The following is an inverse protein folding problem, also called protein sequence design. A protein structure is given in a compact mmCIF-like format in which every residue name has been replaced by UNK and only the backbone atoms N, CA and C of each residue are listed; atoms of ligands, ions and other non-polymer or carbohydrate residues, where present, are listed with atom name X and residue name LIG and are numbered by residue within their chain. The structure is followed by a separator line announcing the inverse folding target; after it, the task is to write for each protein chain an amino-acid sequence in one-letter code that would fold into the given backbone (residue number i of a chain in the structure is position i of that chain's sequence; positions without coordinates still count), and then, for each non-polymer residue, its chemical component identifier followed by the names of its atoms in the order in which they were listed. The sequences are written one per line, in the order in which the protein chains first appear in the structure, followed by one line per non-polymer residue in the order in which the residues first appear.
data_IF_178995193849
#
_entry.id   IF_178995193849
#
_cell.length_a   1.000
_cell.length_b   1.000
_cell.length_c   1.000
_cell.angle_alpha   90.00
_cell.angle_beta   90.00
_cell.angle_gamma   90.00
#
_symmetry.space_group_name_H-M   'P 1'
#
loop_
_entity.id
_entity.type
_entity.pdbx_description
1 polymer ?
#
# COMPACT_ATOMS: atom_id res chain seq x y z
N UNK A 1 -15.69 4.38 9.28
CA UNK A 1 -14.36 3.44 8.48
C UNK A 1 -13.66 4.19 8.12
N UNK A 2 -11.94 3.28 8.96
CA UNK A 2 -10.80 3.44 8.66
C UNK A 2 -10.03 2.98 7.50
N UNK A 3 -9.16 3.83 6.42
CA UNK A 3 -8.31 3.13 5.46
C UNK A 3 -7.03 3.07 5.28
N UNK A 4 -6.29 2.36 5.33
CA UNK A 4 -4.92 2.12 5.57
C UNK A 4 -4.75 0.84 4.04
N UNK A 5 -3.65 1.43 3.17
CA UNK A 5 -3.15 0.81 2.52
C UNK A 5 -1.44 -0.01 2.75
N UNK A 6 -1.31 -0.70 2.29
CA UNK A 6 0.16 -2.31 2.71
C UNK A 6 0.49 -2.06 1.30
N UNK A 7 1.56 -2.09 1.09
CA UNK A 7 2.52 -2.31 0.34
C UNK A 7 3.94 -3.22 0.80
N UNK A 8 4.91 -4.31 0.23
CA UNK A 8 5.57 -5.00 0.24
C UNK A 8 6.53 -4.78 -0.99
N UNK A 9 7.93 -4.98 -0.31
CA UNK A 9 8.93 -5.42 -1.19
C UNK A 9 9.48 -6.45 -1.12
N UNK A 10 9.26 -7.22 -2.29
CA UNK A 10 9.81 -8.54 -1.87
C UNK A 10 10.86 -9.06 -2.69
N UNK A 11 11.20 -10.27 -2.33
CA UNK A 11 12.26 -11.17 -2.71
C UNK A 11 11.77 -12.33 -3.87
N UNK A 12 10.44 -12.34 -3.87
CA UNK A 12 9.44 -13.14 -5.21
C UNK A 12 8.42 -12.85 -5.51
N UNK A 13 7.89 -13.07 -6.29
CA UNK A 13 6.12 -12.87 -6.76
C UNK A 13 5.20 -14.13 -6.30
N UNK A 14 5.47 -15.12 -5.55
CA UNK A 14 4.45 -16.19 -4.96
C UNK A 14 4.07 -15.59 -3.53
N UNK A 15 3.14 -16.08 -3.34
CA UNK A 15 2.40 -15.54 -1.52
C UNK A 15 2.97 -16.54 -0.45
N UNK A 16 4.29 -17.22 -0.70
CA UNK A 16 5.63 -17.46 0.10
C UNK A 16 6.73 -16.44 -0.04
N UNK A 17 6.62 -14.98 -0.80
CA UNK A 17 7.95 -14.35 -0.90
C UNK A 17 8.93 -14.00 0.72
N UNK A 18 9.68 -13.84 0.46
CA UNK A 18 10.64 -13.40 1.66
C UNK A 18 10.13 -11.66 1.06
N UNK A 19 10.11 -11.14 2.71
CA UNK A 19 9.95 -9.71 2.37
C UNK A 19 11.22 -9.11 2.63
N UNK A 20 11.19 -7.58 1.88
CA UNK A 20 12.27 -6.63 2.71
C UNK A 20 11.90 -5.45 3.06
N UNK A 21 10.80 -5.06 2.69
CA UNK A 21 10.51 -3.92 3.33
C UNK A 21 9.07 -3.91 3.46
N UNK A 22 8.18 -2.85 4.30
CA UNK A 22 6.97 -2.99 4.80
C UNK A 22 6.55 -1.82 4.88
N UNK A 23 5.65 -0.97 4.05
CA UNK A 23 5.04 0.34 4.51
C UNK A 23 3.16 0.53 4.46
N UNK A 24 2.87 0.79 5.20
CA UNK A 24 1.47 1.25 5.30
C UNK A 24 1.02 2.52 5.80
N UNK A 25 0.23 3.07 4.92
CA UNK A 25 -0.48 3.99 5.17
C UNK A 25 -1.51 4.50 5.20
N UNK A 26 -2.07 5.35 6.55
CA UNK A 26 -3.64 5.70 6.94
C UNK A 26 -3.94 6.62 6.14
N UNK A 27 -5.29 6.61 5.47
CA UNK A 27 -5.87 7.33 4.74
C UNK A 27 -7.04 7.95 4.61
N UNK A 28 -7.90 9.34 4.27
CA UNK A 28 -9.47 9.41 4.50
C UNK A 28 -9.55 9.62 2.72
N UNK A 29 -11.41 9.05 2.26
CA UNK A 29 -11.38 8.56 1.25
C UNK A 29 -12.05 10.17 0.67
N UNK A 30 -12.94 10.54 2.25
CA UNK A 30 -13.63 12.11 1.79
C UNK A 30 -12.86 13.21 2.38
N UNK A 31 -11.56 13.23 2.11
CA UNK A 31 -10.21 14.42 1.94
C UNK A 31 -10.72 15.01 1.00
N UNK A 32 -10.83 16.62 0.87
CA UNK A 32 -11.22 17.69 0.22
C UNK A 32 -10.01 18.05 -0.53
N UNK A 33 -9.09 18.41 0.09
CA UNK A 33 -7.81 18.72 -0.79
C UNK A 33 -6.94 17.95 -0.89
N UNK A 34 -6.63 16.60 -0.08
CA UNK A 34 -5.96 15.55 0.07
C UNK A 34 -6.13 14.53 0.84
N UNK A 35 -6.45 12.81 0.65
CA UNK A 35 -6.59 11.96 0.89
C UNK A 35 -5.81 11.61 1.98
N UNK A 36 -4.65 12.02 2.26
CA UNK A 36 -3.52 12.09 3.55
C UNK A 36 -4.03 12.64 4.74
N UNK A 37 -3.79 11.82 5.92
CA UNK A 37 -3.74 12.72 7.40
C UNK A 37 -2.29 13.89 7.42
N UNK A 38 -2.75 14.96 7.81
CA UNK A 38 -1.58 16.31 7.83
C UNK A 38 -1.68 16.73 9.46
N UNK A 39 -0.18 16.83 9.56
CA UNK A 39 -0.21 17.66 11.18
C UNK A 39 -1.08 19.04 11.23
N UNK A 40 -1.26 19.16 12.58
CA UNK A 40 -2.39 19.91 12.35
C UNK A 40 -2.65 21.97 11.86
N UNK A 41 -1.31 21.81 11.81
CA UNK A 41 -0.67 22.71 11.70
C UNK A 41 -0.64 22.96 9.54
N UNK A 42 -1.33 21.59 8.90
CA UNK A 42 -1.52 21.39 7.48
C UNK A 42 -0.16 21.32 7.00
N UNK A 43 0.91 21.21 6.95
CA UNK A 43 1.79 21.75 6.58
C UNK A 43 2.61 20.21 5.74
N UNK A 44 2.30 19.13 6.75
CA UNK A 44 2.89 18.18 6.03
C UNK A 44 2.20 16.75 6.55
N UNK A 45 2.48 15.81 6.36
CA UNK A 45 1.68 14.73 6.66
C UNK A 45 2.07 14.14 8.30
N UNK A 46 0.17 13.54 8.70
CA UNK A 46 1.11 13.62 10.04
C UNK A 46 1.99 11.93 10.33
N UNK A 47 2.66 12.20 10.76
CA UNK A 47 3.38 10.40 10.33
C UNK A 47 3.00 9.29 11.92
N UNK A 48 1.81 9.41 12.04
CA UNK A 48 1.42 8.76 12.79
C UNK A 48 0.66 7.81 11.82
N UNK A 49 0.24 8.42 11.17
CA UNK A 49 -0.35 7.84 10.03
C UNK A 49 0.14 7.01 8.88
N UNK A 50 1.97 6.80 9.21
CA UNK A 50 2.44 6.10 8.39
C UNK A 50 3.31 4.93 9.45
N UNK A 51 3.59 3.95 8.98
CA UNK A 51 4.39 2.56 9.12
C UNK A 51 5.21 2.14 8.23
N UNK A 52 6.66 2.28 8.42
CA UNK A 52 7.65 2.15 7.23
C UNK A 52 8.63 0.63 8.41
N UNK A 53 9.01 -0.21 7.79
CA UNK A 53 9.62 -1.27 8.55
C UNK A 53 11.04 -1.96 7.72
N UNK A 54 12.16 -2.33 7.58
CA UNK A 54 12.59 -2.82 7.02
C UNK A 54 13.26 -4.18 8.01
N UNK A 55 13.01 -5.25 7.16
CA UNK A 55 13.10 -6.56 7.56
C UNK A 55 14.46 -7.52 7.21
N UNK A 56 14.94 -7.86 8.23
CA UNK A 56 15.98 -8.98 8.65
C UNK A 56 15.84 -10.30 8.06
N UNK A 57 16.13 -10.40 6.39
CA UNK A 57 15.73 -11.18 5.42
C UNK A 57 16.66 -12.80 6.07
N UNK A 58 17.50 -12.75 7.33
CA UNK A 58 17.82 -13.94 7.94
C UNK A 58 16.51 -14.31 8.44
N UNK A 59 15.40 -13.30 8.90
CA UNK A 59 14.26 -13.63 10.03
C UNK A 59 13.58 -14.80 8.64
N UNK A 60 13.46 -14.30 7.32
CA UNK A 60 12.55 -15.07 6.40
C UNK A 60 13.02 -16.36 5.79
N UNK A 61 14.32 -15.87 5.76
CA UNK A 61 15.01 -17.24 5.38
C UNK A 61 14.95 -18.64 6.41
N UNK A 62 15.55 -18.31 7.97
CA UNK A 62 14.94 -19.48 8.86
C UNK A 62 13.53 -20.06 9.09
N UNK A 63 12.66 -19.11 8.71
CA UNK A 63 10.94 -19.02 8.29
C UNK A 63 10.51 -19.91 7.16
N UNK A 64 11.64 -19.88 6.28
CA UNK A 64 11.42 -20.94 4.70
C UNK A 64 10.48 -20.13 4.00
N UNK A 65 10.65 -18.97 3.78
CA UNK A 65 9.74 -18.05 2.73
C UNK A 65 10.94 -17.80 1.48
N UNK A 66 10.36 -17.80 0.28
CA UNK A 66 10.58 -17.93 -0.85
C UNK A 66 11.88 -16.88 -1.62
N UNK A 67 12.69 -16.81 -1.81
CA UNK A 67 13.84 -16.28 -2.53
C UNK A 67 13.77 -16.82 -4.30
N UNK A 68 13.82 -15.53 -4.76
CA UNK A 68 14.02 -16.34 -6.63
C UNK A 68 15.19 -15.31 -6.78
N UNK A 69 15.46 -16.21 -7.82
CA UNK A 69 16.63 -15.51 -8.98
C UNK A 69 16.06 -14.51 -10.02
N UNK A 70 15.14 -14.74 -10.52
CA UNK A 70 14.61 -13.32 -10.97
C UNK A 70 14.49 -12.75 -10.86
N UNK A 71 13.99 -12.66 -9.22
CA UNK A 71 13.38 -11.26 -8.80
C UNK A 71 14.93 -10.42 -8.31
N UNK A 72 15.42 -11.07 -7.75
CA UNK A 72 16.67 -10.88 -7.12
C UNK A 72 17.84 -9.92 -9.02
N UNK A 73 17.48 -10.81 -10.01
CA UNK A 73 18.40 -10.29 -10.89
C UNK A 73 17.71 -9.31 -11.23
N UNK A 74 16.30 -9.05 -11.46
CA UNK A 74 15.24 -8.15 -11.56
C UNK A 74 15.63 -6.49 -10.29
N UNK A 75 15.63 -6.91 -9.30
CA UNK A 75 16.28 -5.77 -8.27
C UNK A 75 17.92 -5.49 -8.78
N UNK A 76 18.76 -5.91 -9.13
CA UNK A 76 19.98 -6.11 -10.10
C UNK A 76 19.29 -4.56 -11.24
N UNK A 77 18.91 -4.78 -12.03
CA UNK A 77 18.47 -3.26 -12.91
C UNK A 77 17.80 -2.18 -12.61
N UNK A 78 17.27 -2.37 -11.20
CA UNK A 78 16.76 -0.92 -10.66
C UNK A 78 17.68 0.26 -10.14
N UNK A 79 17.60 1.41 -10.02
CA UNK A 79 18.18 2.36 -9.17
C UNK A 79 19.30 2.61 -7.74
N UNK A 80 20.09 3.20 -7.57
CA UNK A 80 20.71 2.99 -5.87
C UNK A 80 19.72 3.26 -5.66
N UNK A 81 19.12 4.33 -5.62
CA UNK A 81 18.13 4.97 -4.93
C UNK A 81 17.12 3.87 -4.56
N UNK A 82 16.46 3.38 -5.39
CA UNK A 82 15.17 2.06 -5.21
C UNK A 82 16.03 1.05 -4.68
N UNK A 83 17.15 0.61 -4.89
CA UNK A 83 17.70 -0.68 -3.53
C UNK A 83 18.18 -0.02 -2.32
N UNK A 84 18.60 1.50 -1.87
CA UNK A 84 18.93 2.10 -0.79
C UNK A 84 17.70 1.76 -0.29
N UNK A 85 16.32 1.81 -0.74
CA UNK A 85 15.18 2.22 0.24
C UNK A 85 14.85 0.66 0.74
N UNK A 86 15.49 0.03 0.20
CA UNK A 86 15.53 -1.76 0.83
C UNK A 86 16.12 -2.26 1.82
N UNK A 87 16.90 -1.60 1.41
CA UNK A 87 18.47 -2.40 2.44
C UNK A 87 18.58 -1.48 3.50
N UNK A 88 18.27 -1.57 4.76
CA UNK A 88 19.17 -0.85 5.60
C UNK A 88 20.83 -1.12 6.15
N UNK A 89 21.43 0.01 5.42
CA UNK A 89 22.74 -0.48 5.97
C UNK A 89 22.68 0.45 7.32
N UNK A 90 24.00 0.66 8.07
CA UNK A 90 24.55 0.95 8.98
C UNK A 90 23.93 2.34 9.06
N UNK A 91 23.98 3.23 8.01
CA UNK A 91 23.50 4.18 7.81
C UNK A 91 22.07 5.09 7.72
N UNK A 92 21.39 4.03 8.00
CA UNK A 92 19.89 4.52 8.15
C UNK A 92 19.27 4.25 9.55
N UNK A 93 18.49 5.60 9.64
CA UNK A 93 18.08 5.71 11.13
C UNK A 93 16.97 4.05 11.57
N UNK A 94 16.88 3.38 10.23
CA UNK A 94 15.79 2.75 11.08
C UNK A 94 16.63 1.06 10.86
N UNK A 95 16.68 0.39 12.07
CA UNK A 95 16.93 -0.85 12.22
C UNK A 95 16.04 -1.72 11.48
N UNK A 96 16.94 -3.23 10.91
CA UNK A 96 16.15 -4.10 10.28
C UNK A 96 15.68 -4.58 11.41
N UNK A 97 14.46 -5.24 11.46
CA UNK A 97 13.67 -5.97 12.33
C UNK A 97 13.13 -7.67 11.82
N UNK A 98 13.48 -8.40 12.56
CA UNK A 98 12.20 -9.84 12.34
C UNK A 98 10.99 -9.61 12.00
N UNK A 99 10.96 -10.34 11.12
CA UNK A 99 9.29 -10.44 10.54
C UNK A 99 8.21 -10.46 11.32
N UNK A 100 8.45 -11.65 12.46
CA UNK A 100 7.64 -11.63 13.45
C UNK A 100 7.48 -10.46 14.15
N UNK A 101 8.46 -9.45 14.32
CA UNK A 101 8.45 -8.63 15.46
C UNK A 101 7.61 -7.67 14.43
N UNK A 102 8.46 -7.00 13.07
CA UNK A 102 7.55 -6.55 12.60
C UNK A 102 5.68 -6.33 11.72
N UNK A 103 5.85 -7.33 11.96
CA UNK A 103 4.03 -7.90 11.64
C UNK A 103 3.31 -7.36 12.57
N UNK A 104 3.98 -8.02 14.12
CA UNK A 104 3.21 -7.34 15.48
C UNK A 104 2.99 -5.67 15.61
N UNK A 105 4.42 -5.13 14.94
CA UNK A 105 4.58 -3.84 14.96
C UNK A 105 3.45 -2.89 14.09
N UNK A 106 3.40 -3.27 12.75
CA UNK A 106 2.27 -3.20 12.30
C UNK A 106 1.01 -3.08 12.80
N UNK A 107 0.37 -4.15 13.29
CA UNK A 107 -1.04 -4.54 14.23
C UNK A 107 -0.97 -3.58 14.91
N UNK A 108 -0.14 -3.62 15.73
CA UNK A 108 -0.10 -3.00 17.01
C UNK A 108 -0.31 -1.43 16.46
N UNK A 109 0.41 -0.84 15.56
CA UNK A 109 0.00 0.46 14.88
C UNK A 109 -1.42 0.75 14.41
N UNK A 110 -1.93 -0.47 13.78
CA UNK A 110 -3.22 -0.50 13.15
C UNK A 110 -4.34 -0.16 14.52
N UNK A 111 -3.86 -1.20 15.56
CA UNK A 111 -4.83 -0.92 16.60
C UNK A 111 -4.98 -0.33 17.14
N UNK A 112 -3.91 0.70 17.35
CA UNK A 112 -3.45 1.99 18.53
C UNK A 112 -3.96 3.28 17.11
N UNK A 113 -3.95 3.45 15.85
CA UNK A 113 -4.38 4.42 14.84
C UNK A 113 -6.04 4.07 15.15
N UNK A 114 -6.80 2.91 15.05
CA UNK A 114 -8.15 2.35 15.37
C UNK A 114 -8.49 3.09 16.83
N UNK A 115 -7.75 2.82 17.87
CA UNK A 115 -8.01 3.70 19.34
C UNK A 115 -8.14 5.30 19.24
N UNK A 116 -7.13 5.72 18.56
CA UNK A 116 -6.62 7.12 18.37
C UNK A 116 -7.94 7.90 17.64
N UNK A 117 -8.88 6.91 16.67
CA UNK A 117 -10.02 7.45 15.54
C UNK A 117 -11.32 6.72 15.78
N UNK A 118 -11.58 6.62 17.15
CA UNK A 118 -13.11 6.20 18.04
C UNK A 118 -13.06 4.49 17.46
N UNK A 119 -12.26 3.82 17.33
CA UNK A 119 -12.02 2.16 17.12
C UNK A 119 -13.15 1.96 16.15
N UNK A 120 -13.11 2.37 14.92
CA UNK A 120 -13.69 2.38 14.18
C UNK A 120 -13.10 1.00 13.19
N UNK A 121 -13.68 -0.14 12.28
CA UNK A 121 -13.52 -0.99 11.11
C UNK A 121 -12.62 -0.26 10.49
N UNK A 122 -11.33 -1.23 9.82
CA UNK A 122 -10.44 -0.39 8.94
C UNK A 122 -10.50 -1.40 8.08
N UNK A 123 -10.76 -0.65 6.44
CA UNK A 123 -10.23 -1.53 5.19
C UNK A 123 -8.91 -1.30 4.83
N UNK A 124 -8.33 -2.37 4.61
CA UNK A 124 -7.08 -3.09 4.33
C UNK A 124 -6.95 -2.90 2.93
N UNK A 125 -6.57 -1.81 2.19
CA UNK A 125 -6.34 -2.21 0.42
C UNK A 125 -4.76 -2.36 0.44
N UNK A 126 -4.32 -3.02 -1.37
CA UNK A 126 -3.11 -3.11 -1.74
C UNK A 126 -3.11 -3.22 -3.01
N UNK A 127 -2.26 -2.99 -3.60
CA UNK A 127 -2.26 -2.70 -5.15
C UNK A 127 -2.42 -4.11 -5.81
N UNK A 128 -2.89 -5.18 -5.73
CA UNK A 128 -3.23 -6.55 -6.20
C UNK A 128 -3.74 -7.18 -4.88
N UNK A 129 -4.76 -7.64 -4.43
CA UNK A 129 -5.00 -8.19 -3.17
C UNK A 129 -4.50 -9.69 -3.22
N UNK A 130 -4.44 -10.29 -4.43
CA UNK A 130 -3.65 -11.32 -4.51
C UNK A 130 -1.91 -11.57 -4.40
N UNK A 131 -1.53 -10.26 -4.73
CA UNK A 131 -0.02 -10.22 -3.76
C UNK A 131 0.02 -9.77 -2.68
N UNK A 132 -0.09 -8.72 -1.95
CA UNK A 132 0.54 -8.12 -0.60
C UNK A 132 -0.38 -9.15 0.04
N UNK A 133 -1.91 -8.75 0.34
CA UNK A 133 -2.75 -9.25 0.96
C UNK A 133 -2.26 -10.94 1.05
N UNK A 134 -1.97 -11.79 0.26
CA UNK A 134 -1.97 -12.89 0.09
C UNK A 134 -0.19 -13.42 0.38
N UNK A 135 0.49 -12.73 0.56
CA UNK A 135 2.12 -12.66 1.46
C UNK A 135 1.71 -12.11 2.65
N UNK A 136 0.71 -10.81 3.02
CA UNK A 136 0.43 -11.02 4.73
C UNK A 136 -0.20 -11.93 5.38
N UNK A 137 -1.28 -12.82 4.78
CA UNK A 137 -1.79 -14.30 4.94
C UNK A 137 -0.98 -15.39 5.26
N UNK A 138 0.04 -15.37 4.08
CA UNK A 138 0.92 -16.33 4.79
C UNK A 138 2.00 -16.12 5.75
N UNK A 139 2.25 -15.03 6.01
CA UNK A 139 3.52 -14.81 7.18
C UNK A 139 2.41 -14.87 8.09
N UNK A 140 1.43 -14.50 8.30
CA UNK A 140 0.69 -14.53 9.61
C UNK A 140 0.17 -16.13 9.55
N UNK A 141 -0.26 -17.00 8.67
CA UNK A 141 -0.46 -18.13 8.94
C UNK A 141 0.93 -19.04 9.79
N UNK A 142 2.01 -19.04 8.54
CA UNK A 142 3.34 -19.60 9.63
C UNK A 142 3.88 -18.73 10.82
N UNK A 143 3.77 -17.62 11.32
CA UNK A 143 4.23 -17.62 12.64
C UNK A 143 3.09 -17.73 13.71
N UNK A 144 1.85 -18.18 13.02
CA UNK A 144 0.27 -18.21 14.25
C UNK A 144 0.31 -16.51 14.92
N UNK A 145 0.21 -15.72 13.96
CA UNK A 145 -0.78 -14.22 14.17
C UNK A 145 -1.73 -14.30 13.60
N UNK A 146 -2.59 -13.63 14.14
CA UNK A 146 -4.00 -13.13 14.10
C UNK A 146 -3.65 -11.74 13.24
N UNK A 147 -4.63 -11.93 12.04
CA UNK A 147 -4.50 -10.74 11.22
C UNK A 147 -5.87 -9.63 12.14
N UNK A 148 -5.91 -8.57 12.38
CA UNK A 148 -6.83 -7.83 13.16
C UNK A 148 -8.07 -7.39 12.59
N UNK A 149 -7.55 -7.36 10.92
CA UNK A 149 -8.49 -7.42 9.95
C UNK A 149 -9.72 -8.11 9.88
N UNK A 150 -10.60 -8.23 9.50
CA UNK A 150 -11.69 -9.30 8.82
C UNK A 150 -11.59 -9.08 7.78
N UNK A 151 -11.26 -10.40 7.00
CA UNK A 151 -11.46 -10.55 5.44
C UNK A 151 -12.24 -9.87 4.69
N UNK A 152 -13.95 -9.41 5.23
CA UNK A 152 -14.36 -8.54 4.29
C UNK A 152 -14.29 -6.98 4.06
N UNK A 153 -13.25 -6.81 4.84
CA UNK A 153 -12.89 -5.36 4.21
C UNK A 153 -10.94 -5.74 3.85
N UNK A 154 -10.98 -6.14 3.19
CA UNK A 154 -10.00 -5.83 2.47
C UNK A 154 -10.21 -5.29 1.15
N UNK A 155 -9.44 -4.57 0.56
CA UNK A 155 -9.91 -3.87 -0.66
C UNK A 155 -8.72 -4.51 -1.65
N UNK A 156 -8.82 -3.40 -3.43
CA UNK A 156 -7.99 -3.95 -4.03
C UNK A 156 -8.05 -2.64 -4.94
N UNK A 157 -6.86 -1.62 -4.75
CA UNK A 157 -6.74 -0.90 -5.31
C UNK A 157 -6.58 -0.59 -7.04
N UNK A 158 -6.21 -1.92 -7.93
CA UNK A 158 -6.29 -2.12 -9.55
C UNK A 158 -7.73 -2.38 -9.75
N UNK A 159 -8.42 -3.03 -9.04
CA UNK A 159 -10.06 -3.25 -9.38
C UNK A 159 -10.80 -2.38 -9.49
N UNK A 160 -10.56 -1.75 -8.17
CA UNK A 160 -11.25 -0.47 -7.67
C UNK A 160 -11.09 0.77 -8.88
N UNK A 161 -9.81 0.80 -9.49
CA UNK A 161 -9.13 2.03 -10.76
C UNK A 161 -10.17 1.50 -12.05
N UNK A 162 -10.10 0.42 -12.44
CA UNK A 162 -10.34 -0.47 -13.70
C UNK A 162 -11.71 -0.17 -13.92
N UNK A 163 -12.57 -0.65 -12.44
CA UNK A 163 -14.07 -0.18 -12.85
C UNK A 163 -14.47 0.79 -12.32
N UNK A 164 -13.86 1.71 -11.43
CA UNK A 164 -13.96 3.15 -12.19
C UNK A 164 -14.14 3.89 -12.86
N UNK A 165 -12.80 3.66 -13.64
CA UNK A 165 -12.79 3.91 -15.02
C UNK A 165 -13.87 3.65 -15.71
N UNK A 166 -13.74 2.21 -16.05
CA UNK A 166 -15.28 1.88 -17.20
C UNK A 166 -16.45 2.55 -16.79
N UNK A 167 -16.84 2.57 -15.52
CA UNK A 167 -18.19 3.22 -14.64
C UNK A 167 -17.93 5.20 -15.24
N UNK A 168 -16.87 5.81 -15.33
CA UNK A 168 -16.55 7.10 -15.80
C UNK A 168 -16.84 7.03 -17.41
N UNK A 169 -15.90 5.92 -18.19
CA UNK A 169 -16.22 5.84 -19.72
C UNK A 169 -17.51 5.59 -20.23
N UNK A 170 -18.45 4.95 -19.83
CA UNK A 170 -19.57 4.44 -20.10
C UNK A 170 -20.85 5.93 -19.51
N UNK A 171 -20.40 6.58 -18.67
CA UNK A 171 -21.36 7.64 -17.93
C UNK A 171 -20.77 9.04 -19.17
N UNK A 172 -20.02 9.21 -19.65
CA UNK A 172 -19.36 9.43 -20.82
C UNK A 172 -19.84 9.41 -22.40
N UNK A 173 -20.23 8.48 -22.57
CA UNK A 173 -20.10 7.67 -23.79
C UNK A 173 -19.19 7.40 -24.08
N UNK A 174 -18.16 7.16 -23.54
CA UNK A 174 -16.54 7.39 -24.29
C UNK A 174 -16.19 5.44 -24.51
N UNK A 175 -15.68 5.27 -25.18
CA UNK A 175 -14.97 3.39 -25.14
C UNK A 175 -14.42 3.54 -23.91
N UNK A 176 -13.78 2.27 -23.51
CA UNK A 176 -13.57 2.21 -22.16
C UNK A 176 -12.06 1.06 -22.68
N UNK A 177 -10.69 1.45 -22.20
CA UNK A 177 -9.56 0.81 -22.87
C UNK A 177 -8.80 0.63 -21.33
N UNK A 178 -8.79 -0.87 -20.69
CA UNK A 178 -8.07 -0.99 -19.56
C UNK A 178 -6.58 -0.66 -19.61
N UNK A 179 -5.89 -0.71 -20.44
CA UNK A 179 -4.86 0.10 -20.49
C UNK A 179 -4.66 1.77 -19.78
N UNK A 180 -5.17 2.63 -20.57
CA UNK A 180 -5.97 3.84 -19.89
C UNK A 180 -6.79 4.39 -18.58
N UNK A 181 -6.63 3.43 -18.12
CA UNK A 181 -7.74 3.87 -16.94
C UNK A 181 -7.11 4.55 -15.94
N UNK A 182 -5.62 4.84 -15.79
CA UNK A 182 -4.44 5.24 -14.97
C UNK A 182 -4.57 6.81 -15.43
N UNK A 183 -4.47 6.81 -16.75
CA UNK A 183 -4.63 8.12 -17.54
C UNK A 183 -5.64 9.52 -17.46
N UNK A 184 -6.95 8.32 -16.64
CA UNK A 184 -7.70 9.47 -16.09
C UNK A 184 -7.73 10.33 -14.71
N UNK A 185 -6.37 10.42 -14.00
CA UNK A 185 -6.28 10.52 -12.36
C UNK A 185 -4.58 10.83 -13.16
N UNK A 186 -3.81 11.54 -12.15
CA UNK A 186 -2.81 12.63 -11.84
C UNK A 186 -1.79 11.33 -11.38
N UNK A 187 -0.78 11.25 -11.80
CA UNK A 187 0.36 10.13 -11.20
C UNK A 187 1.03 11.24 -9.48
N UNK A 188 0.99 10.64 -8.49
CA UNK A 188 1.05 11.16 -7.13
C UNK A 188 2.41 11.47 -7.70
N UNK A 189 3.68 10.60 -8.74
CA UNK A 189 4.81 11.46 -8.75
C UNK A 189 5.19 13.01 -9.00
N UNK A 190 3.88 13.67 -9.35
CA UNK A 190 4.10 15.36 -10.00
C UNK A 190 3.73 15.71 -8.76
N UNK A 191 3.36 15.25 -8.09
CA UNK A 191 3.04 16.04 -6.30
C UNK A 191 4.41 15.82 -5.33
N UNK A 192 5.03 14.91 -5.27
CA UNK A 192 5.87 14.57 -4.51
C UNK A 192 6.86 13.36 -4.75
N UNK A 193 8.16 14.03 -5.12
CA UNK A 193 9.10 12.94 -5.75
C UNK A 193 9.71 11.96 -4.25
N UNK A 194 9.31 10.65 -4.82
CA UNK A 194 9.75 9.52 -3.98
C UNK A 194 10.68 8.76 -4.60
N UNK A 195 11.06 7.54 -4.23
CA UNK A 195 11.63 6.60 -4.98
C UNK A 195 10.70 5.64 -5.47
N UNK A 196 11.43 5.34 -6.79
CA UNK A 196 10.23 3.63 -7.19
C UNK A 196 10.91 3.05 -6.41
N UNK A 197 9.96 2.01 -5.69
CA UNK A 197 9.87 0.41 -5.00
C UNK A 197 10.08 1.02 -3.69
N UNK A 198 10.00 2.31 -3.40
CA UNK A 198 9.63 2.82 -1.55
C UNK A 198 8.07 2.51 -1.56
N UNK A 199 7.98 1.39 -0.09
CA UNK A 199 6.86 0.85 -0.26
C UNK A 199 5.71 2.12 0.47
N UNK A 200 6.38 2.92 0.79
CA UNK A 200 5.55 3.73 1.85
C UNK A 200 4.54 5.62 0.46
N UNK A 201 5.79 5.26 -0.46
CA UNK A 201 6.00 5.73 -1.73
C UNK A 201 4.65 5.27 -2.63
N UNK A 202 5.14 4.26 -2.61
CA UNK A 202 3.95 3.22 -3.57
C UNK A 202 2.59 3.38 -2.87
N UNK A 203 2.49 2.93 -1.76
CA UNK A 203 1.53 3.34 -1.19
C UNK A 203 0.34 4.28 -1.06
N UNK A 204 0.96 5.72 -1.51
CA UNK A 204 0.76 6.96 -1.54
C UNK A 204 0.48 6.86 -2.90
N UNK A 205 0.57 6.74 -4.15
CA UNK A 205 0.48 6.83 -5.07
C UNK A 205 -0.83 5.63 -5.32
N UNK A 206 -0.80 4.71 -4.87
CA UNK A 206 -2.03 4.10 -5.11
C UNK A 206 -3.65 4.09 -4.41
N UNK A 207 -3.15 5.39 -3.29
CA UNK A 207 -4.11 6.10 -2.58
C UNK A 207 -4.50 7.16 -3.15
N UNK A 208 -3.61 7.61 -3.76
CA UNK A 208 -4.15 9.66 -4.60
C UNK A 208 -4.78 9.01 -5.83
N UNK A 209 -4.77 8.02 -6.82
CA UNK A 209 -5.33 7.57 -7.67
C UNK A 209 -6.60 7.11 -7.23
N UNK A 210 -6.63 5.95 -6.53
CA UNK A 210 -7.96 5.82 -5.95
C UNK A 210 -8.81 6.84 -5.23
N UNK A 211 -8.35 8.11 -4.40
CA UNK A 211 -8.87 8.84 -4.30
C UNK A 211 -9.03 9.73 -5.28
N UNK A 212 -8.35 10.22 -6.16
CA UNK A 212 -8.95 11.07 -7.07
C UNK A 212 -9.97 9.84 -8.63
N UNK A 213 -10.15 8.66 -8.03
CA UNK A 213 -11.40 8.25 -9.00
C UNK A 213 -12.33 8.39 -7.90
N UNK A 214 -12.59 7.92 -6.87
CA UNK A 214 -13.57 8.08 -6.06
C UNK A 214 -14.28 9.68 -5.82
N UNK A 215 -13.54 10.78 -6.39
CA UNK A 215 -14.22 12.30 -6.43
C UNK A 215 -14.38 12.00 -8.02
N UNK A 216 -14.01 11.73 -8.92
CA UNK A 216 -14.39 11.63 -10.41
C UNK A 216 -15.90 11.03 -9.97
N UNK A 217 -16.28 9.75 -9.57
CA UNK A 217 -17.54 9.08 -9.39
C UNK A 217 -18.48 9.93 -8.96
N UNK A 218 -18.51 10.83 -7.54
CA UNK A 218 -19.15 11.25 -6.77
C UNK A 218 -19.99 12.83 -7.40
N UNK A 219 -18.82 12.93 -8.80
CA UNK A 219 -19.55 14.16 -9.78
C UNK A 219 -19.69 13.47 -10.86
N UNK A 220 -20.01 12.20 -11.52
CA UNK A 220 -20.98 11.75 -12.33
C UNK A 220 -22.23 11.98 -12.38
N UNK A 221 -22.59 13.15 -13.08
CA UNK A 221 -24.33 13.12 -13.68
C UNK A 221 -25.05 11.92 -14.41
N UNK A 222 -25.32 11.23 -13.84
CA UNK A 222 -26.18 10.30 -14.61
C UNK A 222 -26.86 10.97 -15.80
N UNK A 223 -26.83 10.97 -17.28
CA UNK A 223 -28.27 11.76 -17.46
C UNK A 223 -29.21 11.18 -17.15
N UNK A 224 -30.07 12.30 -16.79
CA UNK A 224 -31.46 12.21 -16.39
C UNK A 224 -32.33 11.32 -18.05
N UNK A 225 -33.01 10.22 -17.82
CA UNK A 225 -33.72 9.56 -19.08
C UNK A 225 -34.66 10.13 -19.05
#
# INVERSE_FOLDING_TARGET
MLDITLDFETCSLCPTAAVMSIGAVAWRREGEKSPFYNLKDGSTQDPSSVFSCHIDLRSMFVNNFTFDGKTAEWWGTKSDKAKASLLSNDSYELPCRPIEVAVKDLFEWIEDFKKEHGNQDVCLWAQGSDFDIAILRNICYKLNINIPVHYTFFRDHRTFIYEAARLICNARGVFYCPSEAYDLVEDYKNIEQGAEHDPVFDCKRSIYSTWQMMKKLTHLKYPEE
#
